data_IF_518402816288
#
_entry.id   IF_518402816288
#
_cell.length_a   1.000
_cell.length_b   1.000
_cell.length_c   1.000
_cell.angle_alpha   90.00
_cell.angle_beta   90.00
_cell.angle_gamma   90.00
#
_symmetry.space_group_name_H-M   'P 1'
#
loop_
_entity.id
_entity.type
_entity.pdbx_description
1 polymer ?
#
# COMPACT_ATOMS: atom_id res chain seq x y z
N UNK A 1 0.03 -13.47 -3.57
CA UNK A 1 0.96 -13.66 -2.04
C UNK A 1 2.24 -12.78 -2.75
N UNK A 2 2.28 -11.81 -3.42
CA UNK A 2 3.19 -10.98 -3.80
C UNK A 2 3.21 -9.33 -3.19
N UNK A 3 4.20 -8.80 -3.03
CA UNK A 3 4.87 -7.75 -2.26
C UNK A 3 5.39 -7.07 -2.52
N UNK A 4 5.72 -5.15 -1.78
CA UNK A 4 6.64 -4.89 -2.43
C UNK A 4 7.35 -3.92 -0.88
N UNK A 5 8.56 -3.99 -0.79
CA UNK A 5 9.46 -3.50 0.11
C UNK A 5 10.35 -2.13 -0.56
N UNK A 6 11.36 -1.22 0.96
CA UNK A 6 11.78 0.26 0.36
C UNK A 6 10.70 1.12 0.57
N UNK A 7 11.37 2.51 0.42
CA UNK A 7 10.65 3.70 0.22
C UNK A 7 9.75 3.67 -0.17
N UNK A 8 9.15 3.11 -1.23
CA UNK A 8 8.08 3.58 -1.74
C UNK A 8 6.88 2.18 -1.25
N UNK A 9 6.92 1.76 -0.53
CA UNK A 9 6.19 0.83 0.39
C UNK A 9 5.11 1.90 1.33
N UNK A 10 6.06 2.71 1.66
CA UNK A 10 4.99 3.74 2.88
C UNK A 10 5.07 5.02 2.02
N UNK A 11 4.54 5.46 0.24
CA UNK A 11 4.39 6.44 -0.32
C UNK A 11 3.49 5.92 -0.47
N UNK A 12 2.20 6.67 -0.38
CA UNK A 12 0.90 6.73 -0.36
C UNK A 12 0.11 6.41 -2.20
N UNK A 13 0.50 7.29 -2.99
CA UNK A 13 0.97 7.41 -4.40
C UNK A 13 1.33 5.57 -4.89
N UNK A 14 2.49 5.22 -4.55
CA UNK A 14 2.99 3.66 -4.42
C UNK A 14 2.11 2.73 -4.00
N UNK A 15 1.65 3.29 -2.90
CA UNK A 15 0.53 1.79 -1.78
C UNK A 15 -0.70 1.83 -2.87
N UNK A 16 -1.33 2.73 -3.47
CA UNK A 16 -2.15 3.31 -4.87
C UNK A 16 -2.09 2.31 -5.98
N UNK A 17 -0.88 2.51 -6.44
CA UNK A 17 -0.46 1.80 -7.72
C UNK A 17 -0.09 0.30 -6.93
N UNK A 18 0.08 -0.36 -6.09
CA UNK A 18 0.44 -1.37 -5.55
C UNK A 18 -0.55 -2.24 -5.54
N UNK A 19 -1.71 -1.35 -4.99
CA UNK A 19 -3.17 -1.98 -4.48
C UNK A 19 -3.78 -2.57 -5.79
N UNK A 20 -3.51 -1.18 -6.74
CA UNK A 20 -4.46 -1.55 -8.23
C UNK A 20 -3.76 -2.47 -8.75
N UNK A 21 -2.50 -2.70 -8.99
CA UNK A 21 -1.89 -3.59 -9.54
C UNK A 21 -1.88 -5.01 -8.96
N UNK A 22 -2.34 -5.28 -7.60
CA UNK A 22 -3.06 -6.45 -7.26
C UNK A 22 -2.20 -7.21 -6.01
N UNK A 23 -1.31 -6.31 -5.68
CA UNK A 23 -0.10 -6.79 -4.63
C UNK A 23 -1.28 -7.10 -3.54
N UNK A 24 -0.54 -8.22 -2.28
CA UNK A 24 -0.95 -8.91 -1.49
C UNK A 24 -0.88 -7.98 -0.17
N UNK A 25 0.68 -7.21 -0.22
CA UNK A 25 1.70 -6.57 1.18
C UNK A 25 2.42 -5.62 0.66
N UNK A 26 2.41 -4.44 1.15
CA UNK A 26 3.50 -3.32 1.28
C UNK A 26 4.20 -3.56 2.82
N UNK A 27 5.49 -3.18 2.61
CA UNK A 27 6.65 -3.21 3.46
C UNK A 27 7.25 -1.89 3.82
N UNK A 28 7.31 -1.14 4.86
CA UNK A 28 8.13 -0.03 4.46
C UNK A 28 8.51 0.41 6.28
N UNK A 29 9.57 1.13 6.20
CA UNK A 29 9.99 1.79 7.61
C UNK A 29 8.85 1.82 8.83
N UNK A 30 9.74 1.41 10.14
CA UNK A 30 8.53 1.71 11.34
C UNK A 30 7.33 2.89 11.36
N UNK A 31 7.69 4.07 11.09
CA UNK A 31 7.60 5.34 10.96
C UNK A 31 6.74 5.49 10.09
N UNK A 32 6.80 4.94 8.73
CA UNK A 32 6.08 5.04 7.98
C UNK A 32 4.49 3.86 7.96
N UNK A 33 4.58 2.79 8.83
CA UNK A 33 3.33 2.12 8.61
C UNK A 33 2.13 2.67 9.02
N UNK A 34 2.15 3.59 9.78
CA UNK A 34 0.86 4.21 9.91
C UNK A 34 0.24 4.53 8.17
N UNK A 35 1.33 5.18 7.90
CA UNK A 35 0.84 6.05 6.66
C UNK A 35 0.41 4.91 5.37
N UNK A 36 1.02 4.10 5.28
CA UNK A 36 0.44 2.76 4.27
C UNK A 36 -0.16 1.94 4.64
N UNK A 37 -0.63 2.24 6.02
CA UNK A 37 -2.30 1.55 6.36
C UNK A 37 -3.56 2.61 6.14
N UNK A 38 -3.08 3.67 5.90
CA UNK A 38 -4.64 4.76 5.64
C UNK A 38 -4.07 5.04 4.26
N UNK A 39 -3.01 4.50 3.55
CA UNK A 39 -2.94 4.59 1.96
C UNK A 39 -3.27 3.12 1.90
N UNK A 40 -3.28 2.06 2.36
CA UNK A 40 -4.23 1.40 2.00
C UNK A 40 -6.03 1.01 1.54
N UNK A 41 -5.86 1.78 2.92
CA UNK A 41 -7.78 1.74 3.08
C UNK A 41 -8.10 2.96 2.36
N UNK A 42 -7.62 3.90 2.28
CA UNK A 42 -8.03 4.58 1.03
C UNK A 42 -8.22 4.09 -0.57
N UNK A 43 -7.22 3.57 -0.17
CA UNK A 43 -7.25 2.74 -2.03
C UNK A 43 -8.39 1.56 -2.26
N UNK A 44 -8.54 0.81 -1.31
CA UNK A 44 -9.55 -0.01 -0.84
C UNK A 44 -10.67 1.26 -1.03
N UNK A 45 -11.37 1.99 -0.41
CA UNK A 45 -12.08 2.57 -0.57
C UNK A 45 -12.46 3.18 -2.47
N UNK A 46 -11.63 3.69 -2.76
CA UNK A 46 -11.28 4.63 -4.15
C UNK A 46 -11.72 3.25 -5.36
N UNK A 47 -11.17 1.93 -4.80
CA UNK A 47 -10.90 1.18 -5.39
C UNK A 47 -10.98 0.24 -5.04
N UNK A 48 -12.43 -0.83 -4.50
CA UNK A 48 -12.43 -1.78 -4.02
C UNK A 48 -11.75 -3.23 -4.65
N UNK A 49 -11.35 -4.05 -4.03
CA UNK A 49 -10.91 -5.14 -4.67
C UNK A 49 -11.60 -6.37 -3.66
N UNK A 50 -11.95 -7.30 -4.22
CA UNK A 50 -12.92 -8.56 -3.88
C UNK A 50 -11.68 -9.36 -2.82
#
# INVERSE_FOLDING_TARGET
>A
HLGICGEHGGEPSSVEFCHRTGLDYVSCSPFRVPIARLAAAQAQIKTPRE
#
